data_IF_328364618203
#
_entry.id   IF_328364618203
#
_cell.length_a   1.000
_cell.length_b   1.000
_cell.length_c   1.000
_cell.angle_alpha   90.00
_cell.angle_beta   90.00
_cell.angle_gamma   90.00
#
_symmetry.space_group_name_H-M   'P 1'
#
loop_
_entity.id
_entity.type
_entity.pdbx_description
1 polymer ?
#
# COMPACT_ATOMS: atom_id res chain seq x y z
N UNK A 1 -2.78 -11.56 24.44
CA UNK A 1 -3.48 -11.38 23.55
C UNK A 1 -2.81 -10.03 22.29
N UNK A 2 -2.62 -9.84 21.58
CA UNK A 2 -1.77 -8.82 20.35
C UNK A 2 -3.49 -7.65 20.15
N UNK A 3 -2.97 -6.43 20.52
CA UNK A 3 -4.50 -5.46 20.75
C UNK A 3 -4.38 -5.38 19.26
N UNK A 4 -3.81 -5.37 18.29
CA UNK A 4 -3.96 -5.13 17.09
C UNK A 4 -4.87 -6.58 16.39
N UNK A 5 -4.96 -7.59 16.86
CA UNK A 5 -5.50 -8.27 16.39
C UNK A 5 -6.95 -8.64 16.84
N UNK A 6 -7.01 -7.96 18.21
CA UNK A 6 -8.57 -7.71 18.63
C UNK A 6 -9.40 -6.83 18.29
N UNK A 7 -8.99 -6.29 16.75
CA UNK A 7 -9.51 -5.19 16.31
C UNK A 7 -9.65 -5.97 14.90
N UNK A 8 -8.87 -6.88 14.35
CA UNK A 8 -8.87 -7.44 13.23
C UNK A 8 -10.59 -8.60 12.81
N UNK A 9 -10.65 -8.77 11.70
CA UNK A 9 -12.02 -9.37 11.47
C UNK A 9 -11.58 -10.76 11.07
N UNK A 10 -10.37 -11.70 11.65
CA UNK A 10 -9.94 -12.79 11.95
C UNK A 10 -8.76 -13.12 10.60
N UNK A 11 -8.27 -14.26 10.95
CA UNK A 11 -6.46 -15.01 9.78
C UNK A 11 -7.74 -15.01 8.45
N UNK A 12 -7.16 -14.63 7.09
CA UNK A 12 -6.86 -14.88 6.09
C UNK A 12 -6.84 -15.91 5.77
N UNK A 13 -5.88 -16.85 6.20
CA UNK A 13 -5.07 -17.86 6.10
C UNK A 13 -5.17 -18.71 7.26
N UNK A 14 -6.29 -19.99 7.55
CA UNK A 14 -6.02 -20.75 9.03
C UNK A 14 -5.06 -21.45 8.83
N UNK A 15 -3.94 -21.19 8.37
CA UNK A 15 -2.73 -21.97 8.43
C UNK A 15 -1.52 -21.04 8.93
N UNK A 16 -1.06 -21.47 9.91
CA UNK A 16 0.14 -20.56 10.12
C UNK A 16 1.22 -20.38 8.42
N UNK A 17 2.00 -19.49 8.92
CA UNK A 17 3.55 -18.88 8.00
C UNK A 17 4.15 -20.19 7.58
N UNK A 18 4.32 -20.71 6.40
CA UNK A 18 5.23 -21.67 6.11
C UNK A 18 6.66 -21.15 5.66
N UNK A 19 7.43 -21.74 5.71
CA UNK A 19 9.13 -21.62 5.99
C UNK A 19 9.34 -20.57 4.75
N UNK A 20 9.07 -19.02 4.88
CA UNK A 20 9.68 -18.15 3.63
C UNK A 20 10.65 -17.77 4.35
N UNK A 21 11.82 -17.81 3.27
CA UNK A 21 12.62 -17.03 3.29
C UNK A 21 12.16 -15.26 3.41
N UNK A 22 11.42 -14.40 2.85
CA UNK A 22 11.03 -13.43 3.31
C UNK A 22 10.73 -12.89 5.19
N UNK A 23 10.45 -13.81 5.83
CA UNK A 23 10.64 -14.14 7.07
C UNK A 23 11.69 -14.62 7.92
N UNK A 24 12.89 -14.72 7.42
CA UNK A 24 13.80 -14.63 8.05
C UNK A 24 15.22 -13.36 8.19
N UNK A 25 16.04 -13.49 9.13
CA UNK A 25 16.85 -12.53 9.33
C UNK A 25 15.73 -11.63 10.42
N UNK A 26 15.99 -10.04 9.55
CA UNK A 26 15.97 -9.07 10.52
C UNK A 26 14.26 -8.84 10.16
N UNK A 27 13.16 -9.71 9.13
CA UNK A 27 11.65 -9.82 9.08
C UNK A 27 11.59 -10.85 10.34
N UNK A 28 11.89 -11.37 10.65
CA UNK A 28 11.93 -12.94 11.86
C UNK A 28 10.82 -12.16 12.66
N UNK A 29 10.67 -11.01 13.32
CA UNK A 29 9.89 -10.69 14.05
C UNK A 29 8.08 -10.50 13.64
N UNK A 30 8.28 -10.65 11.89
CA UNK A 30 6.98 -10.43 11.09
C UNK A 30 6.41 -11.99 11.32
N UNK A 31 7.10 -12.71 11.10
CA UNK A 31 6.78 -14.63 11.35
C UNK A 31 6.33 -14.88 12.45
N UNK A 32 6.48 -13.78 14.22
CA UNK A 32 5.88 -13.93 14.84
C UNK A 32 4.38 -13.69 14.85
N UNK A 33 4.51 -12.56 14.51
CA UNK A 33 2.87 -11.90 13.94
C UNK A 33 1.71 -12.39 13.48
N UNK A 34 2.80 -13.32 12.23
CA UNK A 34 1.66 -14.12 11.19
C UNK A 34 1.68 -15.69 11.80
N UNK A 35 2.10 -15.71 12.68
CA UNK A 35 1.92 -17.38 13.38
C UNK A 35 0.81 -17.40 14.10
N UNK A 36 0.36 -15.90 14.91
CA UNK A 36 -0.84 -15.48 16.24
C UNK A 36 -1.91 -15.49 14.65
N UNK A 37 -1.75 -14.75 13.68
CA UNK A 37 -3.01 -14.29 12.63
C UNK A 37 -1.75 -14.37 11.36
N UNK A 38 -2.26 -15.33 10.51
CA UNK A 38 -1.79 -15.37 9.19
C UNK A 38 -2.31 -14.98 8.34
N UNK A 39 -1.95 -12.85 8.18
CA UNK A 39 -2.75 -12.34 7.38
C UNK A 39 -4.46 -11.62 7.56
N UNK A 40 -4.74 -10.31 7.94
CA UNK A 40 -5.87 -9.63 8.20
C UNK A 40 -6.03 -8.62 7.70
N UNK A 41 -7.71 -8.23 7.72
CA UNK A 41 -7.91 -6.53 7.10
C UNK A 41 -8.11 -6.53 8.90
N UNK A 42 -8.01 -5.51 9.42
CA UNK A 42 -8.57 -4.21 10.05
C UNK A 42 -9.13 -2.94 10.00
N UNK A 43 -9.65 -2.63 11.40
CA UNK A 43 -10.19 -0.97 10.75
C UNK A 43 -11.17 -0.68 9.92
N UNK A 44 -12.22 -2.08 9.33
CA UNK A 44 -13.07 -2.15 8.56
C UNK A 44 -12.07 -1.60 7.20
N UNK A 45 -11.35 -2.87 6.85
CA UNK A 45 -10.53 -3.01 5.74
C UNK A 45 -9.37 -1.59 5.62
N UNK A 46 -9.18 -0.52 6.21
CA UNK A 46 -8.36 0.82 6.37
C UNK A 46 -7.13 0.10 6.71
N UNK A 47 -6.43 -1.04 7.30
CA UNK A 47 -5.19 -1.42 7.35
C UNK A 47 -5.60 -3.46 6.39
N UNK A 48 -4.16 -3.30 5.98
CA UNK A 48 -4.50 -4.95 5.30
C UNK A 48 -2.90 -5.80 5.76
N UNK A 49 -2.82 -6.81 6.50
CA UNK A 49 -1.32 -7.13 6.90
C UNK A 49 -1.81 -8.77 5.54
N UNK A 50 -0.67 -8.89 5.03
CA UNK A 50 -0.54 -9.94 3.78
C UNK A 50 0.18 -11.22 4.83
N UNK A 51 -0.54 -12.30 4.39
CA UNK A 51 -0.74 -13.65 4.87
C UNK A 51 0.62 -14.01 3.57
N UNK A 52 1.19 -14.82 4.78
CA UNK A 52 2.27 -16.01 4.25
C UNK A 52 1.99 -16.92 3.99
N UNK A 53 2.09 -17.66 2.50
CA UNK A 53 1.97 -19.24 1.86
C UNK A 53 1.53 -19.05 0.78
N UNK A 54 1.70 -20.76 0.51
CA UNK A 54 1.56 -20.69 -1.08
C UNK A 54 -0.03 -20.64 -2.28
N UNK A 55 0.02 -21.26 -2.95
CA UNK A 55 -0.59 -20.94 -4.26
C UNK A 55 -2.72 -21.27 -3.74
N UNK A 56 -3.60 -20.40 -3.74
CA UNK A 56 -4.85 -21.10 -2.93
C UNK A 56 -4.97 -20.18 -1.75
N UNK A 57 -4.26 -18.66 -1.34
CA UNK A 57 -5.04 -18.17 -0.44
C UNK A 57 -6.12 -16.74 -0.95
N UNK A 58 -6.59 -16.58 0.20
CA UNK A 58 -8.08 -15.25 -0.61
C UNK A 58 -7.02 -14.08 -0.70
N UNK A 59 -7.08 -14.02 -2.15
CA UNK A 59 -6.04 -12.35 -2.27
C UNK A 59 -4.43 -12.74 -2.61
N UNK A 60 -3.63 -11.74 -2.57
CA UNK A 60 -2.16 -12.32 -2.47
C UNK A 60 -1.55 -12.33 -1.16
N UNK A 61 -0.31 -12.97 -1.40
CA UNK A 61 0.27 -13.83 -0.03
C UNK A 61 1.17 -12.70 -0.43
N UNK A 62 2.39 -12.67 1.09
CA UNK A 62 3.30 -11.66 1.41
C UNK A 62 4.46 -12.13 0.29
N UNK A 63 4.49 -13.29 -0.05
CA UNK A 63 5.96 -14.34 -1.18
C UNK A 63 5.24 -13.14 -2.52
N UNK A 64 4.02 -13.26 -3.07
CA UNK A 64 3.61 -12.68 -4.79
C UNK A 64 3.47 -11.25 -4.47
N UNK A 65 2.97 -10.78 -2.92
CA UNK A 65 3.36 -9.37 -3.14
C UNK A 65 4.81 -8.40 -3.18
N UNK A 66 5.77 -9.33 -2.56
CA UNK A 66 7.10 -8.92 -2.84
C UNK A 66 7.92 -9.65 -4.20
N UNK A 67 7.43 -10.07 -5.22
CA UNK A 67 7.44 -10.51 -6.37
C UNK A 67 7.83 -9.31 -7.22
N UNK A 68 9.16 -9.39 -7.93
CA UNK A 68 9.51 -8.26 -8.56
C UNK A 68 9.04 -8.09 -9.56
N UNK A 69 8.18 -8.88 -10.20
CA UNK A 69 7.53 -8.79 -11.50
C UNK A 69 6.04 -7.99 -11.33
N UNK A 70 5.44 -8.02 -10.17
CA UNK A 70 4.47 -8.12 -9.60
C UNK A 70 4.01 -6.43 -10.08
N UNK A 71 4.39 -5.93 -9.06
CA UNK A 71 3.99 -3.92 -9.26
C UNK A 71 5.54 -3.86 -8.63
N UNK A 72 6.63 -4.12 -8.11
CA UNK A 72 7.83 -3.21 -7.99
C UNK A 72 8.26 -2.74 -8.94
N UNK A 73 8.59 -3.68 -10.37
CA UNK A 73 9.23 -3.15 -11.22
C UNK A 73 8.73 -1.84 -12.19
N UNK A 74 7.41 -1.91 -11.54
CA UNK A 74 6.95 0.18 -11.94
C UNK A 74 7.60 0.99 -11.17
N UNK A 75 8.27 1.04 -10.51
CA UNK A 75 9.31 1.52 -9.41
C UNK A 75 10.32 1.93 -9.94
N UNK A 76 11.21 0.94 -10.78
CA UNK A 76 12.39 0.99 -11.14
C UNK A 76 13.75 0.97 -10.13
N UNK A 77 14.29 1.85 -10.28
CA UNK A 77 15.42 2.54 -9.35
C UNK A 77 15.12 3.42 -8.50
N UNK A 78 14.19 3.00 -7.88
CA UNK A 78 12.96 3.86 -6.68
C UNK A 78 12.92 3.37 -5.74
N UNK A 79 12.84 1.63 -6.02
CA UNK A 79 11.89 0.85 -5.31
C UNK A 79 13.31 0.25 -3.82
N UNK A 80 13.18 0.36 -2.67
CA UNK A 80 13.93 0.10 -1.44
C UNK A 80 14.51 -1.21 -1.30
N UNK A 81 15.16 -2.15 -0.91
CA UNK A 81 15.23 -3.36 -0.58
C UNK A 81 14.63 -3.37 0.73
N UNK A 82 13.29 -3.82 0.98
CA UNK A 82 12.63 -4.08 1.87
C UNK A 82 11.51 -4.79 1.66
N UNK A 83 11.03 -5.74 2.77
CA UNK A 83 9.67 -6.89 2.62
C UNK A 83 8.52 -5.81 3.13
N UNK A 84 7.80 -5.78 1.78
CA UNK A 84 6.49 -5.20 2.13
C UNK A 84 5.07 -5.97 2.91
N UNK A 85 5.03 -5.53 3.88
CA UNK A 85 3.88 -7.01 5.11
C UNK A 85 2.76 -5.96 5.01
N UNK A 86 2.53 -4.44 4.94
CA UNK A 86 1.14 -4.64 5.16
C UNK A 86 0.52 -3.24 4.52
N UNK A 87 -0.47 -2.35 3.79
CA UNK A 87 -0.76 -1.52 3.52
C UNK A 87 -2.00 -0.70 4.51
N UNK A 88 -1.49 0.75 4.20
CA UNK A 88 -3.16 1.34 4.47
C UNK A 88 -4.38 1.08 3.64
N UNK A 89 -5.19 2.22 3.97
CA UNK A 89 -6.25 2.53 2.70
C UNK A 89 -6.21 2.68 1.75
N UNK A 90 -4.91 3.91 1.49
CA UNK A 90 -4.52 4.62 0.51
C UNK A 90 -3.41 4.10 -0.39
N UNK A 91 -3.32 2.54 0.16
CA UNK A 91 -2.31 1.50 -0.89
C UNK A 91 -0.37 1.97 -0.44
N UNK A 92 -0.53 3.16 0.52
CA UNK A 92 0.96 3.45 1.71
C UNK A 92 1.17 1.98 2.21
N UNK A 93 2.49 1.72 1.84
CA UNK A 93 2.86 0.19 2.35
C UNK A 93 3.94 0.19 3.67
N UNK A 94 3.63 -0.33 4.63
CA UNK A 94 4.60 -0.76 5.53
C UNK A 94 5.36 -1.92 5.14
N UNK A 95 6.67 -1.46 5.72
CA UNK A 95 7.93 -2.08 5.07
C UNK A 95 8.65 -2.31 6.24
N UNK A 96 9.55 -3.19 6.16
CA UNK A 96 10.60 -3.48 6.82
C UNK A 96 11.89 -3.84 6.33
N UNK A 97 13.11 -3.29 6.80
CA UNK A 97 14.61 -2.74 5.74
C UNK A 97 15.13 -3.94 6.54
N UNK A 98 16.00 -3.99 5.83
CA UNK A 98 17.27 -5.13 6.66
C UNK A 98 17.88 -5.32 7.63
N UNK A 99 17.91 -3.97 8.50
CA UNK A 99 18.30 -3.76 9.34
C UNK A 99 17.16 -3.74 10.75
N UNK A 100 16.13 -4.18 10.45
CA UNK A 100 14.71 -4.62 11.06
C UNK A 100 13.77 -3.25 11.38
N UNK A 101 14.17 -2.01 11.11
CA UNK A 101 13.34 -0.56 11.16
C UNK A 101 12.43 -1.18 10.09
N UNK A 102 11.20 -0.54 10.85
CA UNK A 102 9.53 -0.35 9.90
C UNK A 102 9.46 1.13 9.25
N UNK A 103 9.00 1.27 8.20
CA UNK A 103 9.11 2.16 7.53
C UNK A 103 7.65 2.49 6.05
N UNK A 104 7.40 3.47 6.47
CA UNK A 104 6.22 3.80 5.64
C UNK A 104 6.73 4.18 4.06
N UNK A 105 6.44 2.94 3.30
CA UNK A 105 6.94 3.71 1.58
C UNK A 105 5.11 4.61 1.19
N UNK A 106 5.85 5.64 0.57
CA UNK A 106 4.71 6.11 -0.04
C UNK A 106 4.10 6.10 -1.75
N UNK A 107 3.69 5.65 -2.17
CA UNK A 107 3.51 5.00 -3.46
C UNK A 107 3.27 5.95 -4.37
N UNK A 108 3.00 7.48 -4.27
CA UNK A 108 2.78 8.59 -5.01
C UNK A 108 4.38 9.06 -5.15
N UNK A 109 5.14 8.83 -4.45
CA UNK A 109 6.78 9.70 -4.30
C UNK A 109 7.31 8.68 -4.59
N UNK A 110 7.29 7.53 -3.76
CA UNK A 110 8.55 6.39 -3.61
C UNK A 110 9.41 7.02 -1.91
N UNK A 111 8.66 7.94 -1.27
CA UNK A 111 9.93 8.27 -0.41
C UNK A 111 9.16 7.22 0.34
N UNK A 112 10.46 6.89 1.45
CA UNK A 112 10.28 6.38 2.55
C UNK A 112 11.11 6.79 3.81
N UNK A 113 9.82 7.04 4.73
CA UNK A 113 9.96 7.58 6.20
C UNK A 113 9.80 6.70 6.75
N UNK A 114 10.67 6.58 8.08
CA UNK A 114 10.87 6.16 9.04
C UNK A 114 9.45 6.00 10.06
N UNK A 115 9.06 5.03 10.42
CA UNK A 115 7.80 4.71 11.12
C UNK A 115 7.85 4.38 12.25
N UNK A 116 8.50 3.41 13.09
CA UNK A 116 9.23 2.37 14.21
C UNK A 116 10.43 1.84 14.27
N UNK A 117 10.78 1.71 15.22
CA UNK A 117 11.98 0.95 15.33
C UNK A 117 11.86 -0.48 15.15
N UNK A 118 10.96 -1.33 15.09
CA UNK A 118 10.67 -2.48 14.94
C UNK A 118 9.42 -2.74 14.64
N UNK A 119 9.06 -3.99 14.34
CA UNK A 119 7.01 -5.04 14.27
C UNK A 119 6.64 -4.45 15.54
N UNK A 120 7.55 -4.52 16.99
CA UNK A 120 6.33 -4.28 17.82
C UNK A 120 6.03 -2.58 18.12
N UNK A 121 7.24 -2.09 17.78
CA UNK A 121 6.69 -0.57 17.22
C UNK A 121 5.36 -0.49 16.59
N UNK A 122 5.72 -1.29 15.60
CA UNK A 122 4.47 -0.30 14.22
C UNK A 122 3.67 -1.27 14.77
N UNK A 123 2.79 -2.25 15.72
CA UNK A 123 1.97 -2.45 15.88
C UNK A 123 1.46 -1.36 17.11
N UNK A 124 1.87 -1.03 17.80
CA UNK A 124 1.92 0.10 19.14
C UNK A 124 1.77 0.63 18.74
N UNK A 125 2.53 1.71 17.82
CA UNK A 125 1.99 2.82 17.11
C UNK A 125 0.61 3.06 15.97
N UNK A 126 0.46 1.78 15.25
CA UNK A 126 -1.19 1.31 14.38
C UNK A 126 -2.05 1.83 15.42
N UNK A 127 -2.28 0.88 16.47
CA UNK A 127 -3.11 0.82 17.70
C UNK A 127 -3.07 2.45 18.82
N UNK A 128 -2.74 3.10 18.71
CA UNK A 128 -2.45 4.47 19.10
C UNK A 128 -2.70 5.62 18.44
N UNK A 129 -2.57 5.35 16.65
CA UNK A 129 -3.70 6.22 16.30
C UNK A 129 -4.06 5.74 14.85
N UNK A 130 -4.74 4.48 15.02
CA UNK A 130 -5.23 4.20 14.25
C UNK A 130 -5.94 4.88 13.05
N UNK A 131 -6.77 5.52 13.59
CA UNK A 131 -7.38 6.84 12.57
C UNK A 131 -6.47 7.41 11.33
N UNK A 132 -5.51 7.69 12.11
CA UNK A 132 -4.39 8.57 11.01
C UNK A 132 -3.75 7.85 10.41
N UNK A 133 -3.02 6.41 11.04
CA UNK A 133 -2.04 5.90 10.27
C UNK A 133 -2.60 5.22 9.51
N UNK A 134 -3.71 4.47 9.47
CA UNK A 134 -4.50 3.71 8.77
C UNK A 134 -5.48 4.43 7.36
N UNK A 135 -5.92 5.65 8.02
CA UNK A 135 -6.62 6.54 6.74
C UNK A 135 -8.14 6.51 7.24
N UNK A 136 -8.39 5.97 8.25
CA UNK A 136 -9.90 4.76 8.75
C UNK A 136 -10.84 6.22 8.56
N UNK A 137 -11.24 7.40 8.61
CA UNK A 137 -12.05 8.34 8.73
C UNK A 137 -12.56 8.24 7.28
N UNK A 138 -11.83 8.58 6.36
CA UNK A 138 -11.81 8.69 5.05
C UNK A 138 -12.50 7.26 4.18
N UNK A 139 -11.89 6.17 4.73
CA UNK A 139 -12.23 4.93 4.20
C UNK A 139 -13.83 4.49 4.55
N UNK A 140 -14.13 4.55 6.13
CA UNK A 140 -15.42 4.87 6.93
C UNK A 140 -16.65 5.55 6.20
N UNK A 141 -16.03 7.02 5.93
CA UNK A 141 -17.26 7.91 5.11
C UNK A 141 -17.53 7.30 3.76
N UNK A 142 -16.61 6.99 3.10
CA UNK A 142 -16.44 6.41 1.69
C UNK A 142 -17.07 4.95 1.63
N UNK A 143 -17.08 4.39 2.47
CA UNK A 143 -17.74 3.21 2.62
C UNK A 143 -19.12 2.96 2.88
N UNK A 144 -19.48 4.45 4.12
CA UNK A 144 -21.39 4.47 4.64
C UNK A 144 -21.63 4.90 2.96
N UNK A 145 -21.15 6.17 2.08
CA UNK A 145 -21.46 6.44 1.12
C UNK A 145 -21.78 5.67 0.17
N UNK A 146 -20.87 4.45 -0.39
CA UNK A 146 -20.55 3.68 -1.56
C UNK A 146 -20.44 2.15 -1.57
N UNK A 147 -20.78 1.51 0.00
CA UNK A 147 -20.70 0.41 0.47
C UNK A 147 -19.63 -0.18 0.76
N UNK A 148 -19.41 -1.48 1.41
CA UNK A 148 -17.63 -2.25 1.54
C UNK A 148 -16.68 -1.81 0.57
N UNK A 149 -15.86 -1.47 0.94
CA UNK A 149 -14.39 -1.45 0.15
C UNK A 149 -13.90 -3.11 -0.10
N UNK A 150 -14.16 -3.37 -2.13
CA UNK A 150 -13.78 -4.67 -2.20
C UNK A 150 -12.25 -5.43 -1.73
N UNK A 151 -12.85 -6.50 -1.36
CA UNK A 151 -11.48 -7.15 -1.46
C UNK A 151 -10.40 -6.98 -1.85
N UNK A 152 -8.87 -6.74 -1.41
CA UNK A 152 -7.95 -6.55 -2.43
C UNK A 152 -7.88 -4.73 -3.23
N UNK A 153 -8.64 -3.89 -2.97
CA UNK A 153 -8.41 -2.53 -3.44
C UNK A 153 -8.45 -1.76 -2.72
N UNK A 154 -7.92 -0.61 -2.90
CA UNK A 154 -7.67 0.81 -2.30
C UNK A 154 -8.25 1.44 -2.47
N UNK A 155 -8.56 2.52 -1.85
CA UNK A 155 -8.70 4.24 -1.92
C UNK A 155 -7.78 4.86 -2.89
N UNK A 156 -7.53 4.99 -4.20
CA UNK A 156 -7.18 5.63 -4.70
C UNK A 156 -7.41 7.60 -4.59
N UNK A 157 -6.72 9.00 -4.43
CA UNK A 157 -7.13 9.71 -4.93
C UNK A 157 -7.06 10.37 -6.26
N UNK A 158 -8.03 10.68 -7.01
CA UNK A 158 -8.73 11.34 -8.56
C UNK A 158 -7.34 12.23 -8.32
N UNK A 159 -7.52 13.03 -7.45
CA UNK A 159 -5.85 14.35 -7.16
C UNK A 159 -5.05 13.57 -6.21
N UNK A 160 -4.24 13.28 -6.72
CA UNK A 160 -2.92 13.28 -5.41
C UNK A 160 -2.52 13.72 -4.67
N UNK A 161 -2.56 13.01 -3.12
CA UNK A 161 -2.52 14.02 -2.03
C UNK A 161 -0.79 14.98 -2.26
N UNK A 162 0.46 14.38 -3.16
CA UNK A 162 1.51 15.12 -3.35
C UNK A 162 1.29 16.41 -4.09
N UNK A 163 0.48 16.47 -4.69
CA UNK A 163 -0.14 17.67 -5.52
C UNK A 163 -1.44 18.60 -5.23
N UNK A 164 -1.95 18.48 -3.81
CA UNK A 164 -2.47 18.90 -3.07
C UNK A 164 -4.09 18.28 -3.11
N UNK A 165 -4.12 17.59 -4.05
CA UNK A 165 -5.27 16.13 -3.20
C UNK A 165 -5.93 16.47 -1.98
N UNK A 166 -7.66 16.63 -1.85
CA UNK A 166 -7.54 16.62 -0.19
C UNK A 166 -7.85 15.53 -0.02
N UNK A 167 -7.42 15.04 1.32
CA UNK A 167 -7.77 13.93 2.30
C UNK A 167 -9.40 13.91 2.70
N UNK A 168 -10.43 13.13 1.48
CA UNK A 168 -11.72 13.29 1.72
C UNK A 168 -11.97 12.46 1.01
N UNK A 169 -13.43 11.80 1.26
CA UNK A 169 -13.97 10.52 0.53
C UNK A 169 -14.62 11.12 -1.07
N UNK A 170 -14.62 12.22 -1.13
CA UNK A 170 -15.08 12.77 -2.77
C UNK A 170 -14.02 12.52 -3.90
N UNK A 171 -12.64 12.53 -3.16
CA UNK A 171 -11.72 12.74 -3.70
C UNK A 171 -11.05 11.22 -4.00
N UNK A 172 -11.58 10.42 -3.55
CA UNK A 172 -11.71 8.45 -3.40
C UNK A 172 -12.19 7.62 -4.44
N UNK A 173 -11.07 6.81 -5.02
CA UNK A 173 -12.01 5.98 -6.10
C UNK A 173 -11.22 4.35 -5.56
N UNK A 174 -12.37 3.72 -5.55
CA UNK A 174 -11.65 1.91 -5.31
C UNK A 174 -11.07 1.37 -6.40
N UNK A 175 -9.63 1.04 -6.02
CA UNK A 175 -8.74 0.50 -7.41
C UNK A 175 -8.12 -0.73 -6.55
N UNK A 176 -7.79 -1.50 -7.97
CA UNK A 176 -7.59 -2.80 -7.58
C UNK A 176 -5.76 -3.25 -7.11
N UNK A 177 -5.61 -3.20 -5.81
CA UNK A 177 -4.02 -2.70 -5.01
C UNK A 177 -2.90 -2.68 -6.31
N UNK A 178 -2.68 -3.91 -7.01
CA UNK A 178 -1.65 -3.94 -7.58
C UNK A 178 -1.46 -2.83 -9.07
N UNK A 179 -2.93 -2.59 -9.62
CA UNK A 179 -2.96 -1.44 -11.04
C UNK A 179 -3.04 -0.20 -10.06
N UNK A 180 -3.49 0.21 -9.05
CA UNK A 180 -3.19 1.93 -8.14
C UNK A 180 -1.08 1.31 -7.99
N UNK A 181 -0.63 0.54 -7.01
CA UNK A 181 0.76 0.87 -6.93
C UNK A 181 1.53 0.76 -8.86
N UNK A 182 1.02 0.19 -9.49
CA UNK A 182 2.10 0.15 -11.03
C UNK A 182 1.51 1.68 -11.40
N UNK A 183 0.26 2.20 -11.27
CA UNK A 183 0.06 3.35 -12.01
C UNK A 183 0.85 4.70 -10.67
N UNK A 184 1.14 4.70 -9.54
CA UNK A 184 1.56 4.75 -8.69
C UNK A 184 3.58 5.31 -8.71
N UNK A 185 3.87 4.16 -9.35
CA UNK A 185 5.36 3.85 -9.43
C UNK A 185 5.41 4.65 -10.95
N UNK A 186 4.41 3.98 -12.04
CA UNK A 186 4.87 5.29 -13.57
C UNK A 186 5.00 7.17 -12.80
N UNK A 187 4.04 7.32 -12.48
CA UNK A 187 3.80 8.67 -11.78
C UNK A 187 5.34 8.88 -11.03
N UNK A 188 5.21 8.28 -9.86
CA UNK A 188 6.54 8.72 -8.62
C UNK A 188 7.93 8.70 -9.90
N UNK A 189 7.93 7.69 -10.88
CA UNK A 189 9.25 7.98 -11.73
C UNK A 189 8.95 9.29 -12.73
N UNK A 190 8.22 9.78 -13.41
CA UNK A 190 7.75 10.83 -13.75
C UNK A 190 7.68 11.89 -13.22
N UNK A 191 7.89 12.14 -11.92
CA UNK A 191 7.92 13.06 -11.04
C UNK A 191 9.64 13.34 -10.30
N UNK A 192 9.96 12.19 -10.34
CA UNK A 192 11.45 11.83 -9.78
C UNK A 192 12.49 12.51 -11.15
N UNK A 193 12.34 12.05 -12.50
CA UNK A 193 12.92 12.37 -13.19
C UNK A 193 12.85 13.94 -14.33
N UNK A 194 11.40 14.61 -13.62
CA UNK A 194 11.09 16.19 -13.79
C UNK A 194 12.40 17.11 -13.30
N UNK A 195 12.60 17.99 -13.92
CA UNK A 195 13.60 19.11 -13.51
C UNK A 195 12.58 19.76 -12.60
N UNK A 196 13.42 20.38 -11.63
CA UNK A 196 12.61 21.69 -10.41
C UNK A 196 11.59 22.65 -11.04
N UNK A 197 11.06 22.76 -10.63
CA UNK A 197 9.88 23.90 -10.95
C UNK A 197 9.13 23.50 -12.26
N UNK A 198 8.98 22.07 -13.04
CA UNK A 198 8.07 21.73 -14.05
C UNK A 198 6.55 21.87 -13.05
N UNK A 199 5.50 22.47 -13.64
CA UNK A 199 4.19 21.97 -13.48
C UNK A 199 3.56 20.36 -14.27
N UNK A 200 3.00 20.12 -13.25
CA UNK A 200 2.22 18.98 -14.13
C UNK A 200 1.03 19.21 -13.85
N UNK A 201 0.59 18.90 -15.52
CA UNK A 201 -0.78 19.20 -15.28
C UNK A 201 -1.65 17.52 -15.20
N UNK A 202 -2.41 17.58 -13.98
CA UNK A 202 -3.02 16.26 -13.64
C UNK A 202 -4.38 16.03 -14.46
N UNK A 203 -5.17 15.30 -15.22
CA UNK A 203 -6.23 15.20 -15.44
C UNK A 203 -6.67 14.02 -14.91
N UNK A 204 -8.04 14.30 -14.17
CA UNK A 204 -8.77 13.27 -13.11
C UNK A 204 -9.76 12.52 -13.43
N UNK A 205 -10.11 12.80 -15.16
CA UNK A 205 -10.96 11.85 -15.76
C UNK A 205 -10.17 10.30 -16.08
N UNK A 206 -9.08 10.25 -15.85
CA UNK A 206 -8.55 8.87 -16.30
C UNK A 206 -8.33 7.87 -15.19
N UNK A 207 -8.86 8.39 -13.61
CA UNK A 207 -8.12 7.15 -12.78
C UNK A 207 -9.77 6.17 -12.94
N UNK A 208 -11.03 6.49 -13.52
CA UNK A 208 -12.41 5.84 -13.65
C UNK A 208 -11.75 5.22 -14.61
N UNK A 209 -11.18 4.86 -15.69
CA UNK A 209 -10.95 3.74 -16.02
C UNK A 209 -9.42 3.02 -16.12
N UNK A 210 -8.80 3.38 -15.03
CA UNK A 210 -7.28 2.99 -15.39
C UNK A 210 -6.47 2.54 -16.83
N UNK A 211 -6.85 3.48 -17.54
CA UNK A 211 -6.43 3.02 -19.00
C UNK A 211 -4.84 3.71 -19.10
N UNK A 212 -4.88 4.99 -18.87
CA UNK A 212 -3.41 5.84 -19.33
C UNK A 212 -4.16 6.91 -18.10
N UNK A 213 -2.41 6.80 -17.40
CA UNK A 213 -2.47 8.01 -16.85
C UNK A 213 -1.55 9.19 -17.52
N UNK A 214 -2.78 9.74 -17.98
CA UNK A 214 -1.96 11.18 -19.10
C UNK A 214 -1.42 12.17 -18.21
N UNK A 215 0.01 12.20 -17.87
CA UNK A 215 0.49 13.21 -17.59
C UNK A 215 1.05 14.68 -18.35
N UNK A 216 1.25 15.48 -18.76
CA UNK A 216 2.15 16.28 -19.98
C UNK A 216 3.45 17.18 -18.89
N UNK A 217 4.57 16.95 -19.53
CA UNK A 217 5.44 17.51 -18.90
C UNK A 217 5.76 18.57 -19.66
N UNK A 218 5.38 19.96 -19.24
CA UNK A 218 6.07 21.07 -20.45
C UNK A 218 5.11 20.73 -21.94
N UNK A 219 4.05 20.46 -22.15
CA UNK A 219 3.45 20.57 -22.93
C UNK A 219 3.28 19.38 -23.84
N UNK A 220 4.30 17.96 -23.75
CA UNK A 220 4.18 16.75 -24.34
C UNK A 220 3.41 15.70 -23.54
N UNK A 221 2.32 14.93 -23.91
CA UNK A 221 1.91 14.35 -23.17
C UNK A 221 2.40 13.02 -23.02
N UNK A 222 2.79 13.02 -22.31
CA UNK A 222 3.46 11.06 -21.81
C UNK A 222 2.46 10.33 -21.56
N UNK A 223 2.13 9.78 -22.98
CA UNK A 223 1.14 8.21 -22.39
C UNK A 223 1.88 7.04 -21.94
N UNK A 224 2.07 6.65 -20.87
CA UNK A 224 2.28 4.92 -21.20
C UNK A 224 1.61 3.95 -20.35
N UNK A 225 0.48 3.63 -21.36
CA UNK A 225 0.00 2.19 -21.56
C UNK A 225 0.73 0.78 -20.72
N UNK A 226 -0.26 0.58 -20.07
CA UNK A 226 0.13 -0.38 -19.13
C UNK A 226 -0.35 -1.80 -19.87
N UNK A 227 0.02 -2.65 -20.95
CA UNK A 227 -0.45 -3.73 -21.61
C UNK A 227 -0.63 -4.77 -20.31
#
# INVERSE_FOLDING_TARGET
MNKLHSVASGPISAHPPKGSPLLDGAASPLRTLLSEMNGFYAFESALHVFPSGGPGLPGRSLEEWNSALLWRESYSHLMPEAVFFAEDVFGCQFVVTQDGVVHLFNPETAALSKFSDDIEGWQSNVIADWNYVTGYSVAHEWQTQNGALPPGHRLVPRIPFSVGGEFSADNMVPVESVAALKYWGAFALSISEAPDGKQFTFNPTVIDGLRCGIWSLGGESVCRCLE
#
